data_IF_209700435712
#
_entry.id   IF_209700435712
#
_cell.length_a   1.000
_cell.length_b   1.000
_cell.length_c   1.000
_cell.angle_alpha   90.00
_cell.angle_beta   90.00
_cell.angle_gamma   90.00
#
_symmetry.space_group_name_H-M   'P 1'
#
loop_
_entity.id
_entity.type
_entity.pdbx_description
1 polymer ?
#
# COMPACT_ATOMS: atom_id res chain seq x y z
N UNK A 1 32.66 2.78 4.51
CA UNK A 1 31.59 2.85 5.42
C UNK A 1 30.33 3.13 5.12
N UNK A 2 30.06 1.45 5.62
CA UNK A 2 28.47 1.49 5.21
C UNK A 2 27.11 2.29 5.56
N UNK A 3 27.05 3.26 5.62
CA UNK A 3 25.80 4.23 6.27
C UNK A 3 24.30 3.14 6.18
N UNK A 4 24.51 2.63 7.13
CA UNK A 4 22.96 1.93 7.67
C UNK A 4 21.67 2.89 7.28
N UNK A 5 21.42 3.13 6.49
CA UNK A 5 19.82 3.33 6.01
C UNK A 5 19.31 2.30 6.56
N UNK A 6 18.20 2.80 7.61
CA UNK A 6 17.07 1.97 8.40
C UNK A 6 16.38 1.71 6.92
N UNK A 7 16.17 -0.07 7.18
CA UNK A 7 15.05 -0.12 5.84
C UNK A 7 13.52 0.41 6.05
N UNK A 8 13.48 1.48 5.25
CA UNK A 8 12.17 1.98 5.65
C UNK A 8 10.59 0.92 5.35
N UNK A 9 10.23 1.01 6.42
CA UNK A 9 8.47 0.21 6.63
C UNK A 9 8.11 -0.12 5.53
N UNK A 10 8.11 -1.15 4.80
CA UNK A 10 7.29 -1.35 3.66
C UNK A 10 6.23 -1.84 4.44
N UNK A 11 4.59 -1.48 3.93
CA UNK A 11 3.43 -2.83 4.23
C UNK A 11 3.88 -4.12 3.95
N UNK A 12 3.78 -4.60 4.94
CA UNK A 12 3.90 -6.33 4.30
C UNK A 12 2.57 -7.29 3.68
N UNK A 13 1.21 -6.39 3.68
CA UNK A 13 0.65 -6.79 3.01
C UNK A 13 0.44 -7.15 1.75
N UNK A 14 0.90 -5.50 0.98
CA UNK A 14 1.46 -5.59 -0.53
C UNK A 14 2.47 -5.92 -0.90
N UNK A 15 3.50 -6.02 -0.07
CA UNK A 15 5.34 -6.08 -0.44
C UNK A 15 5.96 -4.95 -1.35
N UNK A 16 5.51 -4.04 -0.94
CA UNK A 16 5.68 -2.53 -1.88
C UNK A 16 5.52 -1.97 -3.11
N UNK A 17 3.53 -2.67 -3.61
CA UNK A 17 3.19 -2.92 -4.43
C UNK A 17 1.87 -1.80 -3.86
N UNK A 18 1.62 -1.22 -3.71
CA UNK A 18 0.49 -0.35 -2.83
C UNK A 18 -0.27 -0.28 -4.18
N UNK A 19 -0.64 0.20 -5.45
CA UNK A 19 -1.38 0.89 -6.43
C UNK A 19 -0.95 -0.17 -7.64
N UNK A 20 -1.72 -0.21 -8.17
CA UNK A 20 -1.76 -1.40 -9.43
C UNK A 20 -3.03 -0.83 -10.25
N UNK A 21 -2.88 -0.72 -11.61
CA UNK A 21 -3.87 -0.74 -12.90
C UNK A 21 -4.33 -2.13 -13.24
N UNK A 22 -5.29 -2.26 -13.46
CA UNK A 22 -6.38 -3.46 -13.99
C UNK A 22 -6.68 -3.03 -15.47
N UNK A 23 -6.56 -3.79 -16.10
CA UNK A 23 -7.30 -3.71 -17.76
C UNK A 23 -8.12 -4.52 -17.35
N UNK A 24 -9.50 -3.65 -17.95
CA UNK A 24 -10.52 -4.12 -17.88
C UNK A 24 -11.01 -5.03 -18.75
N UNK A 25 -12.48 -6.16 -18.76
CA UNK A 25 -12.35 -6.53 -20.69
C UNK A 25 -13.24 -5.64 -21.64
N UNK A 26 -13.92 -4.15 -20.65
CA UNK A 26 -14.99 -3.25 -21.63
C UNK A 26 -13.32 -2.58 -22.08
N UNK A 27 -14.19 -1.71 -23.09
CA UNK A 27 -14.10 -0.47 -23.93
C UNK A 27 -14.86 0.57 -23.18
N UNK A 28 -13.81 1.91 -23.22
CA UNK A 28 -14.76 3.01 -23.68
C UNK A 28 -15.66 3.50 -24.49
N UNK A 29 -16.29 4.72 -24.52
CA UNK A 29 -17.45 4.84 -25.64
C UNK A 29 -16.43 5.63 -26.60
N UNK A 30 -15.27 5.78 -26.55
CA UNK A 30 -14.23 6.43 -27.14
C UNK A 30 -13.35 5.34 -27.93
N UNK A 31 -13.54 4.09 -27.22
CA UNK A 31 -12.88 2.55 -27.90
C UNK A 31 -10.84 2.56 -26.85
N UNK A 32 -10.59 3.13 -25.93
CA UNK A 32 -10.11 2.87 -25.54
C UNK A 32 -10.30 2.01 -24.10
N UNK A 33 -9.68 0.98 -23.88
CA UNK A 33 -9.67 -0.11 -22.91
C UNK A 33 -9.82 0.33 -21.53
N UNK A 34 -11.06 0.10 -20.80
CA UNK A 34 -11.10 0.16 -19.85
C UNK A 34 -10.66 0.13 -18.57
N UNK A 35 -9.81 0.90 -18.21
CA UNK A 35 -8.92 0.66 -16.53
C UNK A 35 -9.60 0.72 -15.09
N UNK A 36 -8.84 0.41 -14.46
CA UNK A 36 -9.67 1.06 -12.89
C UNK A 36 -7.94 0.55 -11.95
N UNK A 37 -8.32 1.40 -11.10
CA UNK A 37 -6.96 1.85 -10.29
C UNK A 37 -7.49 0.66 -8.96
N UNK A 38 -6.79 -0.28 -8.60
CA UNK A 38 -6.65 -1.11 -7.23
C UNK A 38 -5.72 -0.37 -6.37
N UNK A 39 -6.12 -0.01 -5.04
CA UNK A 39 -5.15 0.12 -3.98
C UNK A 39 -4.74 -0.87 -3.04
N UNK A 40 -4.22 -1.25 -2.10
CA UNK A 40 -3.81 -2.08 -1.19
C UNK A 40 -4.68 -1.15 0.12
N UNK A 41 -5.44 -2.25 0.78
CA UNK A 41 -7.02 -1.68 1.70
C UNK A 41 -5.43 -1.02 2.86
N UNK A 42 -4.40 -2.00 3.00
CA UNK A 42 -3.83 -1.65 4.79
C UNK A 42 -3.12 -0.53 4.49
N UNK A 43 -2.77 -0.32 3.32
CA UNK A 43 -1.87 1.12 3.34
C UNK A 43 -2.95 2.40 2.59
N UNK A 44 -3.56 2.24 2.20
CA UNK A 44 -4.49 3.19 1.64
C UNK A 44 -3.93 3.67 0.21
N UNK A 45 -2.50 2.84 -0.27
CA UNK A 45 -1.75 3.29 -1.51
C UNK A 45 -0.21 3.75 -1.09
N UNK A 46 -0.41 4.14 0.06
CA UNK A 46 0.75 4.98 0.77
C UNK A 46 2.03 4.17 0.63
N UNK A 47 1.85 2.42 0.42
CA UNK A 47 3.12 1.65 0.66
C UNK A 47 3.61 1.21 1.47
N UNK A 48 3.38 2.02 2.91
CA UNK A 48 3.89 1.93 3.93
C UNK A 48 2.94 2.06 5.37
N UNK A 49 2.80 1.34 6.13
CA UNK A 49 1.61 1.20 7.14
C UNK A 49 2.21 2.46 7.96
N UNK A 50 1.29 3.67 8.11
CA UNK A 50 1.75 4.61 9.37
C UNK A 50 1.16 3.94 10.51
N UNK A 51 2.12 3.21 11.45
CA UNK A 51 1.78 2.64 13.10
C UNK A 51 0.91 3.25 13.61
N UNK A 52 -0.68 3.01 13.47
CA UNK A 52 -1.18 3.40 13.91
C UNK A 52 -0.56 3.55 15.96
N UNK A 53 -0.45 4.33 16.38
CA UNK A 53 -0.82 5.39 17.63
C UNK A 53 -1.33 4.81 18.73
N UNK A 54 -1.18 3.00 18.68
CA UNK A 54 -2.22 2.16 19.56
C UNK A 54 -1.07 2.58 20.75
N UNK A 55 -1.75 3.41 21.49
CA UNK A 55 -1.35 3.62 22.98
C UNK A 55 -1.08 2.10 23.67
N UNK A 56 0.17 1.83 23.86
CA UNK A 56 0.85 0.49 24.67
C UNK A 56 0.20 0.98 26.45
N UNK A 57 -1.26 0.37 26.28
CA UNK A 57 -1.39 -0.14 27.63
C UNK A 57 -0.61 -0.96 27.93
N UNK A 58 0.50 -0.80 29.06
CA UNK A 58 1.49 -1.58 29.88
C UNK A 58 0.57 -1.93 30.78
N UNK A 59 0.03 -3.05 30.25
CA UNK A 59 -0.92 -3.64 31.37
C UNK A 59 0.52 -4.25 32.36
N UNK A 60 0.64 -3.54 33.70
CA UNK A 60 1.74 -3.92 34.71
C UNK A 60 0.27 -4.89 35.54
N UNK A 61 0.62 -6.35 35.81
CA UNK A 61 0.16 -6.77 37.27
C UNK A 61 0.81 -6.61 38.33
#
# INVERSE_FOLDING_TARGET
MPQHTLPRPICGHCDGFPTVTITTGQTTPNGQRQTITANCPACRGTGHTTPSARAHTRIEA
#
